data_IF_548457121634
#
_entry.id   IF_548457121634
#
_cell.length_a   1.000
_cell.length_b   1.000
_cell.length_c   1.000
_cell.angle_alpha   90.00
_cell.angle_beta   90.00
_cell.angle_gamma   90.00
#
_symmetry.space_group_name_H-M   'P 1'
#
loop_
_entity.id
_entity.type
_entity.pdbx_description
1 polymer ?
#
# COMPACT_ATOMS: atom_id res chain seq x y z
N UNK A 1 17.03 -1.30 12.66
CA UNK A 1 17.08 0.21 12.43
C UNK A 1 16.01 0.55 12.62
N UNK A 2 15.62 2.21 12.54
CA UNK A 2 14.00 2.49 13.13
C UNK A 2 13.29 2.81 11.33
N UNK A 3 12.97 1.87 10.76
CA UNK A 3 12.48 2.37 9.18
C UNK A 3 11.75 3.33 9.46
N UNK A 4 10.88 3.52 10.19
CA UNK A 4 9.16 4.49 10.27
C UNK A 4 10.18 5.43 10.59
N UNK A 5 10.82 5.25 11.78
CA UNK A 5 11.29 6.87 11.83
C UNK A 5 12.40 7.69 10.39
N UNK A 6 12.86 7.11 10.26
CA UNK A 6 13.44 7.46 8.72
C UNK A 6 12.54 7.75 7.18
N UNK A 7 11.51 7.37 7.02
CA UNK A 7 11.03 6.90 5.72
C UNK A 7 9.51 7.58 5.96
N UNK A 8 8.75 7.55 7.14
CA UNK A 8 7.71 8.22 7.47
C UNK A 8 7.34 9.61 6.94
N UNK A 9 6.45 10.31 5.93
CA UNK A 9 6.20 11.26 5.47
C UNK A 9 5.30 11.95 6.55
N UNK A 10 5.32 12.88 7.37
CA UNK A 10 4.54 13.33 8.62
C UNK A 10 3.28 14.16 7.85
N UNK A 11 2.09 14.43 8.41
CA UNK A 11 0.89 14.91 7.69
C UNK A 11 1.08 16.50 7.91
N UNK A 12 0.48 17.29 6.74
CA UNK A 12 1.33 18.49 6.49
C UNK A 12 2.55 18.65 6.17
N UNK A 13 3.68 17.56 6.37
CA UNK A 13 5.24 17.87 6.00
C UNK A 13 4.72 17.80 4.06
N UNK A 14 5.46 19.19 3.37
CA UNK A 14 5.51 19.21 2.00
C UNK A 14 6.68 18.39 2.03
N UNK A 15 6.66 17.69 0.77
CA UNK A 15 7.74 16.72 -0.02
C UNK A 15 8.19 16.72 -1.11
N UNK A 16 9.58 16.96 -1.92
CA UNK A 16 10.19 16.95 -2.36
C UNK A 16 10.92 15.60 -2.67
N UNK A 17 10.31 15.02 -3.51
CA UNK A 17 11.26 13.59 -4.01
C UNK A 17 12.12 13.65 -4.92
N UNK A 18 12.99 14.56 -5.58
CA UNK A 18 14.35 15.32 -5.91
C UNK A 18 15.17 15.07 -4.49
N UNK A 19 14.99 14.91 -2.92
CA UNK A 19 15.59 15.17 -2.31
C UNK A 19 15.79 13.78 -1.58
N UNK A 20 15.36 12.62 -1.82
CA UNK A 20 14.72 11.43 -1.90
C UNK A 20 15.43 10.47 -2.71
N UNK A 21 16.81 9.96 -2.08
CA UNK A 21 18.36 9.22 -2.84
C UNK A 21 17.28 7.67 -3.53
N UNK A 22 16.62 7.86 -4.72
CA UNK A 22 16.13 6.31 -4.98
C UNK A 22 17.82 5.21 -5.11
N UNK A 23 18.66 5.11 -4.58
CA UNK A 23 19.82 4.42 -4.65
C UNK A 23 20.24 4.33 -2.59
N UNK A 24 19.51 4.83 -2.08
CA UNK A 24 19.89 4.83 -0.10
C UNK A 24 19.83 3.66 -0.23
N UNK A 25 20.66 2.78 0.47
CA UNK A 25 20.88 1.59 1.31
C UNK A 25 20.19 1.18 2.66
N UNK A 26 19.82 2.35 3.45
CA UNK A 26 20.08 2.64 4.88
C UNK A 26 21.04 1.36 5.71
N UNK A 27 22.27 2.03 5.52
CA UNK A 27 23.37 1.12 5.95
C UNK A 27 24.16 -0.05 5.89
N UNK A 28 23.26 -0.82 4.86
CA UNK A 28 23.17 -2.08 4.26
C UNK A 28 24.46 -2.13 3.29
N UNK A 29 25.74 -2.50 2.95
CA UNK A 29 26.45 -2.51 1.87
C UNK A 29 26.42 -3.48 0.83
N UNK A 30 25.66 -4.80 1.06
CA UNK A 30 25.22 -5.46 0.06
C UNK A 30 23.87 -5.93 0.29
N UNK A 31 23.51 -6.54 -0.74
CA UNK A 31 22.27 -7.72 -0.21
C UNK A 31 22.06 -8.79 0.90
N UNK A 32 23.63 -9.63 0.52
CA UNK A 32 24.26 -10.42 1.46
C UNK A 32 23.93 -10.18 2.96
N UNK A 33 24.02 -8.79 3.41
CA UNK A 33 24.24 -8.34 4.19
C UNK A 33 22.92 -7.67 5.04
N UNK A 34 21.98 -7.49 4.20
CA UNK A 34 20.90 -7.35 5.04
C UNK A 34 19.79 -8.49 4.82
N UNK A 35 20.12 -9.96 4.34
CA UNK A 35 19.36 -10.86 4.51
C UNK A 35 19.23 -11.60 6.21
N UNK A 36 19.62 -11.21 6.96
CA UNK A 36 19.78 -11.87 8.18
C UNK A 36 18.34 -11.07 8.87
N UNK A 37 18.34 -9.67 8.41
CA UNK A 37 17.23 -8.61 9.37
C UNK A 37 16.22 -8.92 8.06
N UNK A 38 16.05 -9.11 7.14
CA UNK A 38 14.87 -9.45 6.14
C UNK A 38 14.47 -10.87 6.58
N UNK A 39 15.08 -11.80 6.83
CA UNK A 39 14.67 -13.28 7.25
C UNK A 39 14.38 -13.04 8.58
N UNK A 40 14.71 -12.24 9.06
CA UNK A 40 14.24 -11.94 10.57
C UNK A 40 13.02 -11.28 11.18
N UNK A 41 12.53 -10.31 10.01
CA UNK A 41 11.15 -9.79 9.86
C UNK A 41 10.59 -10.55 9.30
N UNK A 42 10.43 -11.22 8.13
CA UNK A 42 9.77 -12.19 7.17
C UNK A 42 9.85 -13.38 8.60
N UNK A 43 10.20 -14.01 9.34
CA UNK A 43 9.48 -14.56 10.47
C UNK A 43 8.59 -14.08 11.39
N UNK A 44 8.92 -12.74 12.02
CA UNK A 44 8.09 -12.27 12.36
C UNK A 44 6.73 -11.53 11.99
N UNK A 45 6.70 -11.35 10.60
CA UNK A 45 5.75 -11.23 9.84
C UNK A 45 4.66 -12.13 9.98
N UNK A 46 4.97 -13.31 9.85
CA UNK A 46 4.50 -14.81 9.83
C UNK A 46 4.21 -14.66 10.86
N UNK A 47 4.74 -14.90 12.42
CA UNK A 47 3.76 -14.42 14.01
C UNK A 47 3.55 -13.32 13.85
N UNK A 48 3.16 -12.02 13.67
CA UNK A 48 1.99 -11.22 13.75
C UNK A 48 0.89 -11.36 12.65
N UNK A 49 0.97 -12.39 11.91
CA UNK A 49 -0.12 -12.20 10.73
C UNK A 49 -0.80 -13.20 11.41
N UNK A 50 -0.15 -14.46 12.31
CA UNK A 50 -0.91 -15.29 12.61
C UNK A 50 -2.04 -15.14 13.84
N UNK A 51 -1.30 -14.47 14.78
CA UNK A 51 -2.05 -13.09 15.95
C UNK A 51 -3.10 -12.26 15.52
N UNK A 52 -3.11 -11.47 14.05
CA UNK A 52 -4.07 -10.42 13.32
C UNK A 52 -4.94 -11.83 13.37
N UNK A 53 -4.48 -13.17 12.43
CA UNK A 53 -5.81 -13.82 11.88
C UNK A 53 -6.58 -14.05 13.28
N UNK A 54 -5.97 -14.96 14.29
CA UNK A 54 -6.55 -15.31 15.28
C UNK A 54 -7.17 -14.50 16.15
N UNK A 55 -7.13 -13.14 16.22
CA UNK A 55 -7.75 -12.28 17.25
C UNK A 55 -8.63 -12.05 16.40
N UNK A 56 -8.61 -11.21 15.43
CA UNK A 56 -9.76 -11.13 14.43
C UNK A 56 -10.48 -9.49 14.72
N UNK A 57 -10.23 -8.52 15.65
CA UNK A 57 -10.82 -7.56 15.95
C UNK A 57 -10.25 -6.48 15.07
N UNK A 58 -8.85 -6.61 14.35
CA UNK A 58 -8.34 -5.54 13.62
C UNK A 58 -8.13 -6.05 11.99
N UNK A 59 -7.59 -5.09 11.12
CA UNK A 59 -7.37 -5.59 9.80
C UNK A 59 -5.94 -4.62 8.96
N UNK A 60 -5.46 -5.41 8.08
CA UNK A 60 -3.86 -4.26 7.53
C UNK A 60 -4.23 -3.97 6.11
N UNK A 61 -4.20 -2.96 5.88
CA UNK A 61 -4.42 -2.80 4.07
C UNK A 61 -3.19 -2.30 4.30
N UNK A 62 -2.06 -2.48 2.93
CA UNK A 62 -0.88 -2.13 2.64
C UNK A 62 -1.20 -1.58 1.20
N UNK A 63 -0.95 -0.86 0.68
CA UNK A 63 -0.83 -0.11 -0.45
C UNK A 63 0.75 0.03 -0.97
N UNK A 64 0.90 -0.25 -2.02
CA UNK A 64 2.01 -0.58 -2.67
C UNK A 64 2.02 0.35 -3.89
N UNK A 65 2.11 1.68 -4.05
CA UNK A 65 2.49 2.45 -5.26
C UNK A 65 3.84 3.18 -5.77
N UNK A 66 3.78 3.00 -7.22
CA UNK A 66 5.40 3.13 -7.50
C UNK A 66 4.93 3.12 -9.13
N UNK A 67 6.26 3.85 -9.22
CA UNK A 67 6.43 3.89 -11.21
C UNK A 67 6.31 2.08 -11.64
N UNK A 68 6.16 1.88 -12.83
CA UNK A 68 6.62 0.25 -13.63
C UNK A 68 8.21 0.16 -13.55
N UNK A 69 8.03 -1.22 -13.54
CA UNK A 69 8.87 -1.71 -13.02
C UNK A 69 10.05 -1.29 -11.85
N UNK A 70 9.53 -0.61 -10.84
CA UNK A 70 10.06 -0.22 -9.64
C UNK A 70 9.58 -1.52 -8.53
N UNK A 71 9.92 -2.35 -8.74
CA UNK A 71 10.05 -3.71 -7.63
C UNK A 71 9.17 -4.05 -6.99
N UNK A 72 7.53 -3.56 -7.28
CA UNK A 72 6.09 -3.52 -6.58
C UNK A 72 6.34 -5.63 -6.24
N UNK A 73 6.38 -6.02 -7.51
CA UNK A 73 5.88 -7.25 -7.23
C UNK A 73 6.89 -7.97 -6.75
N UNK A 74 8.40 -7.93 -6.63
CA UNK A 74 9.28 -8.17 -5.63
C UNK A 74 8.81 -8.33 -4.20
N UNK A 75 8.56 -7.13 -3.86
CA UNK A 75 8.08 -6.37 -2.44
C UNK A 75 7.33 -7.86 -1.99
N UNK A 76 5.77 -7.81 -3.06
CA UNK A 76 4.67 -8.81 -2.89
C UNK A 76 4.97 -10.26 -2.50
N UNK A 77 6.18 -10.75 -3.43
CA UNK A 77 6.23 -12.17 -3.56
C UNK A 77 7.24 -12.27 -1.72
N UNK A 78 8.18 -11.03 -1.73
CA UNK A 78 8.63 -11.68 -0.16
C UNK A 78 7.85 -11.40 1.01
N UNK A 79 6.59 -10.62 0.86
CA UNK A 79 5.63 -11.19 1.82
C UNK A 79 4.80 -11.94 1.95
N UNK A 80 4.25 -12.40 1.21
CA UNK A 80 3.84 -14.01 0.91
C UNK A 80 5.21 -15.22 1.50
N UNK A 81 6.26 -14.45 0.95
CA UNK A 81 7.40 -16.15 1.93
C UNK A 81 6.92 -16.23 2.49
N UNK A 82 6.56 -15.30 4.18
CA UNK A 82 6.13 -15.81 5.25
C UNK A 82 4.94 -15.13 6.18
N UNK A 83 3.57 -14.51 5.18
CA UNK A 83 2.57 -14.64 5.53
C UNK A 83 1.81 -16.02 5.23
N UNK A 84 0.49 -16.76 5.99
CA UNK A 84 0.08 -17.58 5.53
C UNK A 84 -0.91 -17.19 4.81
N UNK A 85 -1.02 -18.11 3.06
CA UNK A 85 -2.58 -17.23 2.23
C UNK A 85 -3.83 -16.97 2.62
N UNK A 86 -3.79 -17.93 3.84
CA UNK A 86 -5.61 -17.99 4.17
C UNK A 86 -6.10 -16.52 4.58
N UNK A 87 -5.27 -15.76 5.38
CA UNK A 87 -5.40 -14.27 6.05
C UNK A 87 -4.72 -13.73 5.38
N UNK A 88 -3.99 -13.41 4.07
CA UNK A 88 -3.22 -12.56 3.06
C UNK A 88 -3.69 -12.53 1.55
N UNK A 89 -4.33 -11.26 0.87
CA UNK A 89 -4.50 -11.45 -0.27
C UNK A 89 -3.59 -10.18 -1.15
N UNK A 90 -3.86 -10.42 -2.47
CA UNK A 90 -3.45 -9.27 -2.72
C UNK A 90 -4.39 -8.87 -4.19
N UNK A 91 -4.37 -7.41 -4.55
CA UNK A 91 -5.13 -7.38 -5.38
C UNK A 91 -4.90 -6.36 -5.92
N UNK A 92 -4.66 -6.44 -7.51
CA UNK A 92 -3.80 -5.81 -8.68
C UNK A 92 -5.00 -4.31 -9.27
N UNK A 93 -4.88 -3.27 -8.83
CA UNK A 93 -5.51 -2.64 -9.76
C UNK A 93 -4.97 -2.04 -10.84
N UNK A 94 -5.74 -2.34 -12.49
CA UNK A 94 -5.60 -1.97 -13.52
C UNK A 94 -6.36 -0.94 -14.47
N UNK A 95 -6.61 -0.67 -15.18
CA UNK A 95 -7.42 0.23 -16.14
C UNK A 95 -8.69 -0.15 -15.34
N UNK A 96 -9.99 0.61 -14.90
CA UNK A 96 -11.48 0.32 -14.73
C UNK A 96 -11.91 -0.25 -15.71
N UNK A 97 -12.33 -1.23 -15.47
CA UNK A 97 -13.68 -2.12 -16.54
C UNK A 97 -15.17 -1.35 -16.38
N UNK A 98 -16.03 -1.03 -17.65
CA UNK A 98 -16.71 -0.44 -17.93
C UNK A 98 -17.61 -0.38 -16.82
N UNK A 99 -18.12 -1.19 -15.95
CA UNK A 99 -18.74 -1.09 -14.85
C UNK A 99 -18.10 -0.70 -13.51
N UNK A 100 -16.76 -0.66 -13.33
CA UNK A 100 -16.17 -0.05 -12.75
C UNK A 100 -16.33 1.95 -12.69
N UNK A 101 -15.90 2.21 -14.02
CA UNK A 101 -15.98 3.23 -14.58
C UNK A 101 -17.54 4.03 -14.46
N UNK A 102 -18.67 3.44 -14.41
CA UNK A 102 -20.04 3.26 -13.98
C UNK A 102 -20.36 3.86 -12.74
N UNK A 103 -19.21 3.29 -11.32
CA UNK A 103 -19.38 3.70 -10.24
C UNK A 103 -18.58 4.86 -10.02
N UNK A 104 -18.55 5.30 -8.58
CA UNK A 104 -17.01 6.05 -8.27
C UNK A 104 -15.97 5.60 -8.00
N UNK A 105 -15.17 5.72 -7.98
CA UNK A 105 -13.45 5.67 -8.26
C UNK A 105 -13.35 5.01 -7.07
N UNK A 106 -13.71 5.16 -5.86
CA UNK A 106 -13.24 4.63 -4.81
C UNK A 106 -14.19 3.23 -4.43
N UNK A 107 -15.29 2.84 -5.39
CA UNK A 107 -15.93 1.50 -5.51
C UNK A 107 -15.32 0.54 -5.33
N UNK A 108 -14.77 0.60 -6.37
CA UNK A 108 -14.04 -0.82 -6.57
C UNK A 108 -12.55 -0.96 -5.40
N UNK A 109 -12.51 0.25 -5.06
CA UNK A 109 -10.83 0.21 -3.98
C UNK A 109 -11.51 -0.81 -2.60
N UNK A 110 -12.67 -0.10 -2.39
CA UNK A 110 -13.58 0.00 -1.03
C UNK A 110 -13.69 -1.28 -1.14
N UNK A 111 -14.38 -2.49 -2.45
CA UNK A 111 -14.66 -3.86 -2.01
C UNK A 111 -13.63 -4.44 -2.05
N UNK A 112 -12.51 -4.21 -1.92
CA UNK A 112 -11.15 -4.99 -1.72
C UNK A 112 -10.24 -4.88 -0.47
N UNK A 113 -10.91 -3.54 0.54
CA UNK A 113 -10.28 -3.95 1.76
C UNK A 113 -10.07 -4.82 2.65
N UNK A 114 -9.63 -5.15 3.60
CA UNK A 114 -9.40 -6.53 4.18
C UNK A 114 -10.63 -6.46 5.13
N UNK A 115 -11.17 -7.91 5.02
CA UNK A 115 -11.82 -8.32 6.72
C UNK A 115 -11.44 -8.29 7.90
N UNK A 116 -12.05 -8.26 8.87
CA UNK A 116 -10.84 -8.43 10.25
C UNK A 116 -10.67 -9.60 10.01
N UNK A 117 -9.35 -9.57 10.69
CA UNK A 117 -8.12 -10.96 10.95
C UNK A 117 -7.64 -11.10 9.23
N UNK A 118 -7.67 -10.18 8.53
CA UNK A 118 -6.82 -10.28 6.95
C UNK A 118 -5.91 -9.13 6.88
N UNK A 119 -5.32 -9.37 5.89
CA UNK A 119 -4.16 -8.77 5.56
C UNK A 119 -4.31 -8.50 3.75
N UNK A 120 -4.87 -7.41 3.24
CA UNK A 120 -4.72 -6.92 1.84
C UNK A 120 -3.33 -6.21 1.41
N UNK A 121 -2.64 -6.48 0.08
CA UNK A 121 -2.07 -5.72 -0.35
C UNK A 121 -2.80 -5.15 -1.56
N UNK A 122 -2.66 -3.90 -1.74
CA UNK A 122 -2.53 -3.23 -2.99
C UNK A 122 -1.52 -3.02 -3.90
N UNK A 123 -1.78 -3.41 -4.75
CA UNK A 123 -0.64 -3.53 -5.99
C UNK A 123 -1.39 -2.72 -7.16
N UNK A 124 -0.87 -1.52 -7.16
CA UNK A 124 -1.47 -0.12 -7.63
C UNK A 124 -2.84 -0.06 -6.21
N UNK A 125 -3.63 1.31 -6.45
CA UNK A 125 -4.83 1.17 -5.53
C UNK A 125 -5.30 2.31 -5.98
N UNK A 126 -6.79 3.17 -5.18
CA UNK A 126 -6.97 4.50 -5.39
C UNK A 126 -6.14 5.65 -5.68
N UNK A 127 -4.87 5.69 -5.41
CA UNK A 127 -3.91 6.51 -5.32
C UNK A 127 -4.04 7.08 -6.89
N UNK A 128 -4.17 6.02 -7.79
CA UNK A 128 -3.86 5.88 -9.82
C UNK A 128 -5.05 6.78 -10.44
N UNK A 129 -6.21 7.04 -9.59
CA UNK A 129 -7.07 8.04 -9.64
C UNK A 129 -6.45 9.83 -8.87
N UNK A 130 -5.51 9.98 -8.44
CA UNK A 130 -5.06 11.11 -8.56
C UNK A 130 -3.63 10.84 -9.03
N UNK A 131 -2.62 10.34 -9.84
CA UNK A 131 -1.99 9.63 -10.40
C UNK A 131 -2.03 9.72 -11.99
N UNK A 132 -2.29 8.92 -12.78
CA UNK A 132 -2.54 8.41 -14.67
C UNK A 132 -3.64 9.73 -14.82
N UNK A 133 -4.71 9.52 -13.80
CA UNK A 133 -5.64 11.12 -14.07
C UNK A 133 -5.68 11.97 -14.05
N UNK A 134 -4.45 12.60 -13.58
CA UNK A 134 -3.84 13.86 -13.52
C UNK A 134 -2.59 14.00 -14.49
N UNK A 135 -1.60 12.87 -14.66
CA UNK A 135 -0.80 13.01 -16.00
C UNK A 135 -0.92 13.36 -17.18
N UNK A 136 -2.40 11.95 -17.98
CA UNK A 136 -2.94 12.02 -18.76
C UNK A 136 -4.26 12.74 -18.96
N UNK A 137 -4.21 13.72 -17.62
CA UNK A 137 -5.70 14.61 -17.84
C UNK A 137 -7.08 13.99 -18.14
N UNK A 138 -7.08 12.78 -17.51
CA UNK A 138 -8.23 12.41 -18.05
C UNK A 138 -9.80 12.67 -17.42
N UNK A 139 -9.76 13.94 -16.54
CA UNK A 139 -10.83 14.42 -16.27
C UNK A 139 -10.11 16.07 -15.50
N UNK A 140 -11.24 17.18 -15.84
CA UNK A 140 -10.79 18.52 -15.37
C UNK A 140 -9.73 18.68 -13.75
N UNK A 141 -9.04 19.49 -13.72
CA UNK A 141 -7.69 19.43 -12.59
C UNK A 141 -8.90 19.30 -11.54
N UNK A 142 -9.88 20.09 -11.36
CA UNK A 142 -10.95 20.65 -10.10
C UNK A 142 -11.79 19.36 -9.99
N UNK A 143 -11.58 18.45 -11.13
CA UNK A 143 -12.12 17.15 -10.62
C UNK A 143 -11.63 16.33 -9.97
N UNK A 144 -10.03 15.68 -10.35
CA UNK A 144 -9.19 15.21 -9.52
C UNK A 144 -8.58 15.91 -8.20
N UNK A 145 -8.88 17.20 -8.00
CA UNK A 145 -8.04 17.73 -7.10
C UNK A 145 -8.92 17.16 -5.49
N UNK A 146 -10.14 17.51 -6.08
CA UNK A 146 -11.42 17.28 -5.30
C UNK A 146 -11.06 15.79 -4.49
N UNK A 147 -10.65 14.44 -5.44
CA UNK A 147 -10.28 12.88 -4.97
C UNK A 147 -9.06 13.25 -3.69
N UNK A 148 -8.77 14.03 -3.24
CA UNK A 148 -7.58 14.20 -2.25
C UNK A 148 -8.47 14.45 -0.79
N UNK A 149 -9.19 15.28 -0.94
CA UNK A 149 -10.31 14.87 0.11
C UNK A 149 -10.88 13.48 0.24
N UNK A 150 -11.83 13.22 -0.62
CA UNK A 150 -12.03 11.65 -0.56
C UNK A 150 -11.27 10.50 -0.74
N UNK A 151 -9.97 10.81 -0.62
CA UNK A 151 -9.49 9.55 -0.30
C UNK A 151 -9.20 9.26 1.08
N UNK A 152 -8.62 10.97 1.76
CA UNK A 152 -8.39 10.96 3.10
C UNK A 152 -9.81 10.76 4.18
N UNK A 153 -10.75 10.91 3.52
CA UNK A 153 -12.05 10.14 4.28
C UNK A 153 -12.41 8.98 4.48
N UNK A 154 -12.15 8.42 3.14
CA UNK A 154 -12.33 6.99 2.78
C UNK A 154 -10.49 6.15 3.64
N UNK A 155 -10.02 6.57 3.87
CA UNK A 155 -8.84 6.50 4.66
C UNK A 155 -8.85 6.50 6.30
N UNK A 156 -9.88 7.79 6.83
CA UNK A 156 -10.66 7.34 8.32
C UNK A 156 -11.51 6.57 8.03
N UNK A 157 -12.43 6.33 7.70
CA UNK A 157 -13.32 5.81 7.39
C UNK A 157 -12.77 3.78 7.86
N UNK A 158 -11.83 3.70 7.26
CA UNK A 158 -11.06 2.31 7.23
C UNK A 158 -10.36 2.26 8.69
N UNK A 159 -9.83 3.47 9.11
CA UNK A 159 -8.81 3.31 10.30
C UNK A 159 -10.18 3.37 11.83
N UNK A 160 -11.31 4.25 11.53
CA UNK A 160 -12.42 4.23 12.30
C UNK A 160 -13.37 2.86 12.72
N UNK A 161 -12.84 2.24 11.37
CA UNK A 161 -13.72 0.45 11.65
C UNK A 161 -12.41 -0.78 12.34
N UNK A 162 -11.01 -0.14 12.21
CA UNK A 162 -9.81 -1.08 12.74
C UNK A 162 -8.96 -1.68 11.51
N UNK A 163 -9.09 -0.64 10.56
CA UNK A 163 -8.03 -1.28 9.37
C UNK A 163 -6.89 -0.18 9.49
#
# INVERSE_FOLDING_TARGET
MDYRKQFFVSPGRKLKLAGIDPAHTAGQASAEEALPEIEKNVTRMAELQALLYADGNQSLLVVLQALDAAGKDGVVRHLFSGMNPQGTSVFGFKQPSAEEAAHDFLWRAHRRTPARGEIVVFNRSHYEDVLVVRVHKLVPKAVWSGRYELIQDFEKLLVANGT
#
